data_IF_654084595079
#
_entry.id   IF_654084595079
#
_cell.length_a   1.000
_cell.length_b   1.000
_cell.length_c   1.000
_cell.angle_alpha   90.00
_cell.angle_beta   90.00
_cell.angle_gamma   90.00
#
_symmetry.space_group_name_H-M   'P 1'
#
loop_
_entity.id
_entity.type
_entity.pdbx_description
1 polymer ?
#
# COMPACT_ATOMS: atom_id res chain seq x y z
N UNK A 1 13.82 -7.72 -27.07
CA UNK A 1 14.83 -8.00 -25.52
C UNK A 1 14.35 -6.22 -24.86
N UNK A 2 14.24 -5.57 -25.26
CA UNK A 2 14.09 -4.29 -24.55
C UNK A 2 12.96 -4.21 -23.81
N UNK A 3 11.63 -5.12 -24.09
CA UNK A 3 10.66 -5.50 -22.97
C UNK A 3 11.40 -5.82 -21.39
N UNK A 4 12.08 -7.01 -21.69
CA UNK A 4 12.71 -7.91 -20.84
C UNK A 4 13.59 -6.83 -20.20
N UNK A 5 14.60 -6.11 -20.40
CA UNK A 5 15.29 -5.15 -19.70
C UNK A 5 14.15 -3.78 -18.89
N UNK A 6 13.09 -3.52 -19.16
CA UNK A 6 12.34 -2.74 -18.30
C UNK A 6 11.42 -3.35 -17.46
N UNK A 7 11.58 -4.77 -17.79
CA UNK A 7 10.91 -5.38 -16.37
C UNK A 7 12.01 -5.67 -15.54
N UNK A 8 13.51 -6.22 -15.32
CA UNK A 8 14.21 -6.54 -14.73
C UNK A 8 14.49 -5.07 -14.04
N UNK A 9 14.60 -3.93 -14.59
CA UNK A 9 14.94 -2.43 -14.11
C UNK A 9 13.72 -2.35 -13.20
N UNK A 10 12.09 -2.57 -13.14
CA UNK A 10 11.08 -2.66 -12.08
C UNK A 10 11.21 -3.08 -11.21
N UNK A 11 11.75 -4.39 -11.44
CA UNK A 11 11.83 -5.63 -10.64
C UNK A 11 13.14 -5.22 -9.63
N UNK A 12 13.87 -4.77 -9.64
CA UNK A 12 15.39 -4.14 -9.23
C UNK A 12 14.65 -2.87 -7.96
N UNK A 13 14.03 -2.14 -9.02
CA UNK A 13 14.12 -0.89 -8.22
C UNK A 13 12.74 -0.84 -6.90
N UNK A 14 11.81 -1.84 -7.61
CA UNK A 14 10.94 -2.61 -6.06
C UNK A 14 12.01 -3.09 -5.02
N UNK A 15 12.86 -3.97 -5.53
CA UNK A 15 13.78 -4.88 -4.61
C UNK A 15 14.47 -3.97 -3.58
N UNK A 16 14.90 -3.27 -4.14
CA UNK A 16 15.87 -2.09 -3.69
C UNK A 16 14.54 -1.20 -2.67
N UNK A 17 13.45 -1.18 -2.76
CA UNK A 17 12.39 -0.18 -1.33
C UNK A 17 12.39 -1.11 -0.80
N UNK A 18 12.13 -2.73 -0.97
CA UNK A 18 12.04 -3.66 0.24
C UNK A 18 13.17 -3.18 1.20
N UNK A 19 14.70 -3.61 0.48
CA UNK A 19 15.52 -3.29 1.22
C UNK A 19 15.50 -2.30 2.09
N UNK A 20 15.38 -1.06 1.40
CA UNK A 20 15.23 0.52 1.82
C UNK A 20 14.19 0.34 3.01
N UNK A 21 13.18 -0.44 2.99
CA UNK A 21 12.03 -0.48 4.42
C UNK A 21 12.64 -1.44 5.51
N UNK A 22 13.81 -2.63 5.36
CA UNK A 22 13.84 -3.34 5.91
C UNK A 22 15.31 -2.27 7.14
N UNK A 23 16.22 -1.68 6.16
CA UNK A 23 17.09 -1.07 6.79
C UNK A 23 16.61 -0.10 7.50
N UNK A 24 15.65 0.82 7.02
CA UNK A 24 15.11 1.93 8.00
C UNK A 24 14.30 1.17 9.13
N UNK A 25 14.06 0.37 9.87
CA UNK A 25 13.65 -0.47 10.96
C UNK A 25 14.94 -0.43 11.95
N UNK A 26 16.43 -0.73 11.35
CA UNK A 26 17.01 -0.92 12.34
C UNK A 26 17.91 0.48 11.98
N UNK A 27 18.51 1.47 10.80
CA UNK A 27 19.31 2.86 10.67
C UNK A 27 18.09 3.96 10.37
N UNK A 28 17.45 4.53 11.41
CA UNK A 28 16.77 5.62 11.28
C UNK A 28 17.04 6.83 10.04
N UNK A 29 16.92 6.90 9.21
CA UNK A 29 17.84 7.53 7.68
C UNK A 29 16.84 8.35 7.01
N UNK A 30 16.44 9.78 6.77
CA UNK A 30 15.60 10.35 6.05
C UNK A 30 16.05 10.04 4.60
N UNK A 31 17.21 10.01 4.15
CA UNK A 31 17.93 9.50 3.38
C UNK A 31 17.36 8.12 2.74
N UNK A 32 17.01 7.44 3.40
CA UNK A 32 16.80 5.65 3.27
C UNK A 32 15.18 5.69 2.19
N UNK A 33 14.53 6.85 3.29
CA UNK A 33 12.65 7.24 2.92
C UNK A 33 13.18 7.67 1.37
N UNK A 34 13.88 8.74 1.53
CA UNK A 34 13.86 9.66 0.26
C UNK A 34 14.24 8.82 -0.65
N UNK A 35 15.75 8.26 -0.94
CA UNK A 35 15.34 7.06 -1.67
C UNK A 35 14.64 6.21 -2.46
N UNK A 36 14.05 5.40 -1.16
CA UNK A 36 12.66 4.70 -1.58
C UNK A 36 11.36 5.21 -2.24
N UNK A 37 11.28 6.93 -1.98
CA UNK A 37 10.08 7.61 -2.78
C UNK A 37 10.62 7.89 -4.09
N UNK A 38 12.12 8.13 -4.48
CA UNK A 38 12.57 8.53 -5.62
C UNK A 38 12.28 7.18 -6.56
N UNK A 39 12.95 5.94 -5.99
CA UNK A 39 12.90 5.17 -7.09
C UNK A 39 11.63 4.47 -7.28
N UNK A 40 10.22 4.87 -6.35
CA UNK A 40 8.84 4.53 -6.64
C UNK A 40 8.85 5.32 -7.55
N UNK A 41 8.80 6.74 -8.09
CA UNK A 41 9.03 7.44 -9.18
C UNK A 41 9.56 6.95 -10.47
N UNK A 42 10.89 6.65 -10.45
CA UNK A 42 11.34 5.91 -11.09
C UNK A 42 10.81 4.35 -11.87
N UNK A 43 10.80 4.03 -11.27
CA UNK A 43 9.87 2.67 -11.42
C UNK A 43 8.28 2.55 -12.18
N UNK A 44 7.36 3.84 -11.50
CA UNK A 44 6.10 3.89 -11.97
C UNK A 44 6.11 4.52 -12.92
N UNK A 45 7.44 5.45 -13.83
CA UNK A 45 7.84 5.64 -15.07
C UNK A 45 8.24 5.03 -16.21
N UNK A 46 9.02 4.15 -15.85
CA UNK A 46 9.33 2.88 -16.22
C UNK A 46 8.52 1.99 -16.96
N UNK A 47 7.64 1.36 -15.74
CA UNK A 47 5.81 0.66 -16.10
C UNK A 47 5.94 1.20 -17.01
N UNK A 48 5.57 2.20 -17.10
CA UNK A 48 4.51 3.19 -18.08
C UNK A 48 4.74 3.42 -19.61
N UNK A 49 6.25 2.97 -19.47
CA UNK A 49 7.07 2.68 -20.81
C UNK A 49 7.24 1.57 -21.66
N UNK A 50 7.39 0.23 -20.15
CA UNK A 50 7.42 -0.91 -20.81
C UNK A 50 6.29 -2.10 -20.75
N UNK A 51 4.79 -1.09 -20.70
CA UNK A 51 3.66 -2.02 -20.62
C UNK A 51 3.82 -3.04 -18.85
N UNK A 52 2.29 -2.51 -18.55
CA UNK A 52 2.33 -3.29 -16.97
C UNK A 52 2.03 -4.54 -16.71
N UNK A 53 3.24 -5.60 -16.03
CA UNK A 53 2.77 -6.39 -15.70
C UNK A 53 1.91 -6.80 -14.46
N UNK A 54 1.05 -7.97 -14.31
CA UNK A 54 0.32 -7.89 -13.39
C UNK A 54 0.53 -8.40 -11.93
N UNK A 55 1.89 -8.98 -12.26
CA UNK A 55 2.97 -9.43 -10.84
C UNK A 55 3.35 -8.26 -10.12
N UNK A 56 4.27 -7.44 -10.71
CA UNK A 56 5.02 -6.40 -10.96
C UNK A 56 4.45 -5.59 -9.71
N UNK A 57 2.60 -5.04 -10.03
CA UNK A 57 1.99 -4.47 -9.50
C UNK A 57 1.68 -4.59 -7.80
N UNK A 58 1.55 -6.03 -7.56
CA UNK A 58 1.17 -6.66 -6.28
C UNK A 58 2.68 -6.06 -5.82
N UNK A 59 3.74 -6.35 -6.02
CA UNK A 59 5.16 -6.35 -5.27
C UNK A 59 5.37 -5.15 -4.97
N UNK A 60 5.19 -3.85 -6.14
CA UNK A 60 5.19 -2.73 -5.93
C UNK A 60 4.26 -1.94 -4.71
N UNK A 61 3.20 -2.45 -4.82
CA UNK A 61 2.59 -2.16 -3.44
C UNK A 61 2.84 -2.28 -2.17
N UNK A 62 3.69 -4.21 -2.14
CA UNK A 62 3.87 -4.87 -0.81
C UNK A 62 5.59 -4.10 -0.67
N UNK A 63 6.04 -3.47 -1.48
CA UNK A 63 7.18 -2.67 -1.34
C UNK A 63 7.19 -1.05 -0.63
N UNK A 64 5.94 -0.36 -1.37
CA UNK A 64 5.78 0.76 -0.48
C UNK A 64 5.00 0.32 0.54
N UNK A 65 3.85 -0.85 0.96
CA UNK A 65 3.24 -0.76 2.55
C UNK A 65 4.68 -0.96 3.18
N UNK A 66 5.85 -1.81 3.32
CA UNK A 66 6.79 -2.39 3.48
C UNK A 66 7.32 -0.93 3.93
N UNK A 67 8.15 -0.15 3.23
CA UNK A 67 8.90 1.23 3.27
C UNK A 67 7.94 1.98 4.36
N UNK A 68 6.59 2.41 4.35
CA UNK A 68 5.96 2.65 5.02
C UNK A 68 5.92 2.11 6.19
N UNK A 69 5.48 1.15 6.53
CA UNK A 69 6.06 0.48 8.20
C UNK A 69 7.56 0.51 8.13
N UNK A 70 8.81 0.27 7.78
CA UNK A 70 9.83 1.03 8.24
C UNK A 70 9.88 1.90 8.54
N UNK A 71 8.95 3.37 7.88
CA UNK A 71 9.42 4.53 8.19
C UNK A 71 8.73 4.75 9.56
N UNK A 72 7.46 3.89 9.77
CA UNK A 72 6.69 3.41 11.37
C UNK A 72 7.45 3.70 12.79
N UNK A 73 8.43 2.45 12.03
CA UNK A 73 8.85 1.90 12.97
C UNK A 73 10.30 2.75 13.24
N UNK A 74 11.13 3.65 12.31
CA UNK A 74 12.18 4.00 12.60
C UNK A 74 11.39 5.25 13.56
N UNK A 75 10.42 6.16 12.97
CA UNK A 75 9.61 6.97 14.06
C UNK A 75 9.80 6.47 15.55
N UNK A 76 9.33 5.31 15.44
CA UNK A 76 8.84 4.93 16.57
C UNK A 76 10.38 5.10 17.68
N UNK A 77 11.04 4.35 17.01
CA UNK A 77 12.97 4.05 17.45
C UNK A 77 13.05 5.32 18.13
N UNK A 78 13.02 6.47 17.49
CA UNK A 78 13.52 7.67 17.40
C UNK A 78 12.57 8.34 18.44
N UNK A 79 11.89 8.07 19.36
CA UNK A 79 11.23 8.43 20.28
C UNK A 79 9.60 9.07 19.67
N UNK A 80 9.35 8.62 18.35
CA UNK A 80 7.93 9.29 18.27
C UNK A 80 7.15 8.85 18.41
N UNK A 81 5.66 8.90 18.58
CA UNK A 81 4.83 8.21 18.59
C UNK A 81 4.15 6.65 18.35
N UNK A 82 4.35 5.65 19.08
CA UNK A 82 4.25 3.95 18.74
C UNK A 82 2.36 4.45 17.93
N UNK A 83 1.56 4.97 18.33
CA UNK A 83 0.65 5.05 18.00
C UNK A 83 0.68 4.70 16.18
N UNK A 84 1.65 5.88 15.61
CA UNK A 84 2.10 5.68 13.91
C UNK A 84 2.16 4.59 13.26
N UNK A 85 2.23 3.43 14.46
CA UNK A 85 2.42 1.74 13.69
C UNK A 85 1.05 1.83 13.47
N UNK A 86 -0.14 2.18 13.78
CA UNK A 86 -1.55 1.25 13.65
C UNK A 86 -1.84 1.41 12.41
N UNK A 87 -2.05 2.38 11.76
CA UNK A 87 -2.46 2.64 10.25
C UNK A 87 -0.96 2.00 9.29
N UNK A 88 -0.26 1.57 9.40
CA UNK A 88 0.92 0.78 8.30
C UNK A 88 -0.13 -0.71 8.65
N UNK A 89 -0.18 -1.72 9.78
CA UNK A 89 -0.10 -2.43 10.27
C UNK A 89 -1.44 -3.04 9.72
N UNK A 90 -2.51 -2.26 10.42
CA UNK A 90 -3.93 -2.26 9.70
C UNK A 90 -4.35 -2.54 8.40
N UNK A 91 -3.28 -1.47 7.03
CA UNK A 91 -3.25 -1.88 5.71
C UNK A 91 -2.63 -3.51 5.65
N UNK A 92 -1.92 -4.15 6.12
CA UNK A 92 -1.64 -5.52 5.96
C UNK A 92 -3.11 -5.83 6.20
N UNK A 93 -3.71 -6.16 7.89
CA UNK A 93 -4.80 -6.57 7.83
C UNK A 93 -6.50 -6.32 6.54
N UNK A 94 -6.02 -5.03 6.50
CA UNK A 94 -7.04 -4.94 5.11
C UNK A 94 -6.57 -5.31 3.69
N UNK A 95 -5.46 -5.50 3.61
CA UNK A 95 -4.75 -6.43 2.57
C UNK A 95 -5.02 -7.41 2.14
N UNK A 96 -5.50 -8.54 3.04
CA UNK A 96 -5.36 -9.64 3.89
C UNK A 96 -6.93 -9.92 4.02
N UNK A 97 -7.40 -8.98 4.13
CA UNK A 97 -9.41 -9.33 3.94
C UNK A 97 -9.84 -8.96 3.03
N UNK A 98 -9.04 -7.97 2.06
CA UNK A 98 -9.87 -7.80 0.79
C UNK A 98 -8.91 -7.21 -0.43
N UNK A 99 -8.67 -8.15 -1.62
CA UNK A 99 -8.06 -7.65 -2.63
C UNK A 99 -8.08 -6.43 -3.14
N UNK A 100 -7.10 -5.46 -3.66
CA UNK A 100 -6.74 -3.97 -3.79
C UNK A 100 -7.73 -3.97 -4.89
N UNK A 101 -7.54 -5.09 -5.82
CA UNK A 101 -8.19 -5.12 -7.29
C UNK A 101 -10.03 -5.13 -7.28
N UNK A 102 -10.70 -5.14 -5.95
CA UNK A 102 -12.10 -4.94 -5.72
C UNK A 102 -12.53 -3.48 -5.53
N UNK A 103 -11.50 -2.72 -5.25
CA UNK A 103 -11.81 -1.70 -4.75
C UNK A 103 -12.38 -0.44 -5.95
N UNK A 104 -13.78 -0.13 -5.39
CA UNK A 104 -13.96 1.07 -6.82
C UNK A 104 -13.13 2.37 -6.64
N UNK A 105 -13.28 3.40 -7.48
CA UNK A 105 -12.46 4.09 -8.00
C UNK A 105 -12.61 5.32 -7.09
N UNK A 106 -13.48 5.82 -6.31
CA UNK A 106 -13.29 6.73 -5.31
C UNK A 106 -12.22 5.56 -3.78
N UNK A 107 -12.87 4.27 -3.50
CA UNK A 107 -12.15 3.86 -2.91
C UNK A 107 -10.81 3.75 -2.74
N UNK A 108 -10.49 3.56 -4.20
CA UNK A 108 -8.70 3.73 -4.37
C UNK A 108 -8.14 5.31 -4.44
N UNK A 109 -8.93 6.14 -4.93
CA UNK A 109 -8.42 7.71 -4.68
C UNK A 109 -8.00 8.06 -2.82
N UNK A 110 -9.25 7.27 -1.99
CA UNK A 110 -9.04 7.58 -0.49
C UNK A 110 -7.89 6.97 0.06
N UNK A 111 -7.85 5.33 -0.59
CA UNK A 111 -6.36 4.87 -0.34
C UNK A 111 -5.33 5.51 -0.72
N UNK A 112 -4.91 5.50 -1.32
CA UNK A 112 -3.78 6.59 -2.43
C UNK A 112 -3.43 7.98 -1.34
N UNK A 113 -4.40 9.11 -1.42
CA UNK A 113 -4.42 9.89 -0.52
C UNK A 113 -3.99 9.74 0.87
N UNK A 114 -5.00 9.14 1.52
CA UNK A 114 -4.62 8.98 3.02
C UNK A 114 -3.27 7.83 3.45
N UNK A 115 -2.70 6.97 2.64
CA UNK A 115 -1.21 6.78 2.63
C UNK A 115 -0.29 7.60 1.91
N UNK A 116 -0.23 8.67 1.02
CA UNK A 116 0.67 9.55 1.13
C UNK A 116 1.01 10.58 1.64
N UNK A 117 -0.21 10.98 2.49
CA UNK A 117 -0.31 11.49 3.68
C UNK A 117 0.28 11.59 5.01
N UNK A 118 0.70 9.73 5.44
CA UNK A 118 1.01 8.97 6.31
C UNK A 118 2.48 9.22 5.42
N UNK A 119 2.61 8.77 4.62
CA UNK A 119 4.32 8.65 4.50
C UNK A 119 4.85 9.83 4.48
N UNK A 120 4.17 11.18 4.15
CA UNK A 120 4.63 12.38 4.29
C UNK A 120 4.95 13.16 5.92
N UNK A 121 3.76 12.22 6.60
CA UNK A 121 3.87 12.80 8.17
C UNK A 121 5.24 12.05 8.80
N UNK A 122 5.25 11.10 8.66
CA UNK A 122 6.44 9.57 8.94
C UNK A 122 7.83 10.69 8.10
N UNK A 123 8.14 10.71 7.25
CA UNK A 123 9.18 11.44 6.65
C UNK A 123 8.97 12.90 7.72
N UNK A 124 8.13 13.67 7.99
CA UNK A 124 8.43 15.02 8.92
C UNK A 124 8.82 14.47 10.12
N UNK A 125 8.44 13.11 10.85
CA UNK A 125 8.50 13.15 12.18
C UNK A 125 10.38 12.58 11.92
N UNK A 126 10.51 12.36 11.29
CA UNK A 126 12.17 11.79 10.84
C UNK A 126 13.37 12.72 10.91
N UNK A 127 12.77 13.85 10.01
CA UNK A 127 13.35 15.18 10.06
C UNK A 127 13.91 15.83 11.44
N UNK A 128 15.03 16.71 11.28
CA UNK A 128 15.51 17.41 12.39
C UNK A 128 14.80 18.86 12.54
N UNK A 129 14.66 19.54 13.72
CA UNK A 129 14.43 20.83 14.13
C UNK A 129 14.38 22.09 13.09
N UNK A 130 13.54 22.56 12.78
CA UNK A 130 12.10 22.76 13.20
C UNK A 130 11.41 21.87 12.01
N UNK A 131 11.82 21.28 11.01
CA UNK A 131 11.23 20.87 9.83
C UNK A 131 9.92 19.33 10.96
N UNK A 132 10.83 18.87 11.88
CA UNK A 132 9.95 17.88 12.79
C UNK A 132 8.77 18.69 13.23
N UNK A 133 8.94 19.71 13.28
CA UNK A 133 7.38 20.20 13.78
C UNK A 133 6.03 20.23 12.71
N UNK A 134 6.29 19.68 11.43
CA UNK A 134 5.50 19.07 10.37
C UNK A 134 4.65 18.01 11.36
N UNK A 135 5.51 17.23 12.15
CA UNK A 135 4.69 15.93 12.35
C UNK A 135 3.93 16.21 13.62
N UNK A 136 3.32 17.79 14.04
CA UNK A 136 2.19 17.67 15.05
C UNK A 136 1.21 17.33 14.48
N UNK A 137 0.63 17.21 12.71
CA UNK A 137 -0.22 16.60 12.61
C UNK A 137 -0.29 15.28 12.23
N UNK A 138 0.75 14.83 12.56
CA UNK A 138 0.39 13.02 12.72
C UNK A 138 -0.38 12.17 12.93
N UNK A 139 -1.10 12.42 14.28
CA UNK A 139 -1.70 11.99 15.10
C UNK A 139 -3.46 12.05 14.41
N UNK A 140 -3.61 13.47 13.66
CA UNK A 140 -5.23 13.42 12.68
C UNK A 140 -4.81 12.60 11.30
N UNK A 141 -3.29 12.63 10.67
CA UNK A 141 -3.33 12.07 10.10
C UNK A 141 -3.43 10.08 9.89
N UNK A 142 -2.55 9.65 10.63
CA UNK A 142 -2.80 8.36 11.28
C UNK A 142 -4.29 8.17 11.19
N UNK A 143 -5.00 8.89 12.08
CA UNK A 143 -6.68 8.52 12.36
C UNK A 143 -7.21 8.38 11.33
N UNK A 144 -7.27 9.45 10.54
CA UNK A 144 -7.86 9.66 8.93
C UNK A 144 -7.62 8.72 7.93
N UNK A 145 -5.82 8.14 8.67
CA UNK A 145 -5.59 6.56 7.57
C UNK A 145 -6.77 5.69 8.23
N UNK A 146 -6.43 5.26 9.34
CA UNK A 146 -7.42 3.93 9.98
C UNK A 146 -8.33 3.98 9.61
N UNK A 147 -9.18 5.40 9.89
CA UNK A 147 -10.67 5.74 9.29
C UNK A 147 -10.93 5.47 7.99
N UNK A 148 -10.38 5.50 6.92
CA UNK A 148 -10.10 5.35 5.49
C UNK A 148 -10.35 3.49 5.33
N UNK A 149 -9.11 3.13 6.21
CA UNK A 149 -9.16 1.26 5.97
C UNK A 149 -9.96 0.78 6.44
N UNK A 150 -10.79 1.54 8.04
CA UNK A 150 -11.93 1.05 8.31
C UNK A 150 -13.00 0.96 7.30
N UNK A 151 -13.02 2.03 6.27
CA UNK A 151 -13.92 2.19 5.42
C UNK A 151 -14.00 1.14 4.29
N UNK A 152 -12.88 0.60 3.87
CA UNK A 152 -12.51 -0.19 3.00
C UNK A 152 -13.20 -1.88 3.58
N UNK A 153 -13.20 -1.81 4.69
CA UNK A 153 -13.30 -3.30 5.13
C UNK A 153 -14.91 -3.35 5.43
N UNK A 154 -15.94 -1.89 5.45
CA UNK A 154 -16.92 -2.07 5.95
C UNK A 154 -17.64 -2.23 4.62
N UNK A 155 -17.16 -1.14 3.39
CA UNK A 155 -17.75 -1.47 2.30
C UNK A 155 -17.23 -2.47 1.16
N UNK A 156 -16.31 -3.22 1.65
CA UNK A 156 -15.90 -4.35 1.19
C UNK A 156 -17.07 -6.08 1.66
N UNK A 157 -17.16 -6.14 3.07
CA UNK A 157 -18.76 -6.77 3.48
C UNK A 157 -19.64 -6.19 3.21
N UNK A 158 -20.25 -5.37 2.35
CA UNK A 158 -21.70 -4.88 1.63
C UNK A 158 -21.66 -5.46 0.41
N UNK A 159 -20.26 -5.29 -0.49
CA UNK A 159 -20.31 -5.71 -1.49
C UNK A 159 -20.08 -7.28 -1.65
N UNK A 160 -19.92 -8.03 -0.75
CA UNK A 160 -19.53 -9.57 -0.78
C UNK A 160 -20.95 -10.52 -1.74
N UNK A 161 -21.48 -9.78 -2.67
CA UNK A 161 -22.34 -11.10 -3.39
C UNK A 161 -21.40 -12.27 -3.98
N UNK A 162 -21.67 -12.83 -3.83
CA UNK A 162 -21.10 -14.24 -3.95
C UNK A 162 -20.89 -14.67 -5.40
N UNK A 163 -19.40 -14.62 -5.88
CA UNK A 163 -19.36 -14.74 -7.07
C UNK A 163 -19.21 -16.01 -7.58
N UNK A 164 -20.40 -16.17 -8.24
CA UNK A 164 -20.89 -17.39 -8.57
C UNK A 164 -20.11 -17.89 -9.61
N UNK A 165 -19.17 -18.44 -9.61
CA UNK A 165 -18.62 -19.24 -11.29
C UNK A 165 -19.60 -19.34 -12.25
N UNK A 166 -19.11 -18.68 -13.53
CA UNK A 166 -20.33 -19.24 -14.27
C UNK A 166 -20.92 -20.79 -14.30
N UNK A 167 -19.80 -21.52 -14.30
CA UNK A 167 -19.86 -22.96 -13.96
C UNK A 167 -20.84 -23.33 -13.27
N UNK A 168 -21.16 -22.48 -11.75
CA UNK A 168 -21.63 -23.26 -10.58
C UNK A 168 -23.63 -22.41 -11.06
N UNK A 169 -23.65 -21.35 -11.40
CA UNK A 169 -24.98 -20.62 -12.36
C UNK A 169 -25.53 -21.65 -13.10
N UNK A 170 -25.01 -22.05 -13.61
CA UNK A 170 -25.12 -23.10 -14.95
C UNK A 170 -26.18 -24.33 -13.77
N UNK A 171 -25.70 -25.16 -13.36
CA UNK A 171 -25.42 -26.24 -11.93
C UNK A 171 -27.02 -25.66 -11.07
N UNK A 172 -27.09 -24.43 -11.19
CA UNK A 172 -28.37 -24.36 -10.42
C UNK A 172 -29.39 -23.90 -11.40
N UNK A 173 -28.91 -23.37 -12.47
CA UNK A 173 -30.48 -23.19 -13.41
C UNK A 173 -30.87 -24.75 -14.08
N UNK A 174 -29.94 -25.90 -14.20
CA UNK A 174 -30.23 -26.86 -14.53
C UNK A 174 -31.27 -27.84 -13.76
N UNK A 175 -30.54 -28.12 -12.37
CA UNK A 175 -31.45 -27.98 -11.12
C UNK A 175 -32.71 -28.11 -11.09
N UNK A 176 -33.29 -26.32 -11.52
CA UNK A 176 -34.77 -25.57 -11.24
C UNK A 176 -35.10 -26.16 -12.65
N UNK A 177 -34.71 -26.28 -13.59
CA UNK A 177 -35.26 -27.27 -14.78
C UNK A 177 -35.76 -28.64 -14.64
N UNK A 178 -35.38 -29.04 -13.77
CA UNK A 178 -35.67 -30.94 -13.63
C UNK A 178 -36.78 -30.94 -12.69
N UNK A 179 -37.54 -30.09 -12.23
CA UNK A 179 -38.31 -30.67 -11.23
C UNK A 179 -39.87 -29.86 -11.51
N UNK A 180 -40.07 -30.03 -13.06
CA UNK A 180 -41.25 -30.01 -13.96
C UNK A 180 -41.62 -31.12 -14.87
#
# INVERSE_FOLDING_TARGET
MALNAYRIAADTLTASRVIAGVCLMTYPSVGLVAFGIATDWIDGAIARRGGVAAYGRRFDLEADSLLTLGAAIAVARRGGGTSLLVAPLLRYAVVAARDPRTYTAEELLSDRISGIAQMAVLVAALLPWPLRALSLVAVPVSAARCAALAALVTSGAVHSTPHMRPAEARLVHTRRRGDR
#
